data_IF_040253494928
#
_entry.id   IF_040253494928
#
_cell.length_a   1.000
_cell.length_b   1.000
_cell.length_c   1.000
_cell.angle_alpha   90.00
_cell.angle_beta   90.00
_cell.angle_gamma   90.00
#
_symmetry.space_group_name_H-M   'P 1'
#
loop_
_entity.id
_entity.type
_entity.pdbx_description
1 polymer ?
#
# COMPACT_ATOMS: atom_id res chain seq x y z
N UNK A 1 47.45 -32.97 -6.86
CA UNK A 1 47.02 -31.78 -4.81
C UNK A 1 46.72 -30.58 -5.54
N UNK A 2 45.54 -30.25 -5.16
CA UNK A 2 44.90 -28.77 -6.48
C UNK A 2 43.70 -28.54 -5.03
N UNK A 3 44.12 -27.26 -4.42
CA UNK A 3 43.61 -26.60 -3.56
C UNK A 3 42.01 -26.07 -4.03
N UNK A 4 41.04 -26.37 -3.94
CA UNK A 4 39.80 -25.61 -4.22
C UNK A 4 39.00 -24.93 -3.07
N UNK A 5 39.56 -23.77 -3.40
CA UNK A 5 39.41 -22.40 -2.50
C UNK A 5 37.98 -22.18 -3.00
N UNK A 6 36.69 -22.45 -1.70
CA UNK A 6 35.91 -21.80 -1.91
C UNK A 6 35.53 -20.57 -1.85
N UNK A 7 34.59 -19.73 -3.09
CA UNK A 7 34.24 -18.60 -2.94
C UNK A 7 33.38 -18.46 -1.68
N UNK A 8 34.17 -17.88 -0.95
CA UNK A 8 33.37 -16.99 0.18
C UNK A 8 31.89 -16.16 -0.54
N UNK A 9 30.65 -16.78 -0.22
CA UNK A 9 29.86 -15.10 -0.18
C UNK A 9 30.28 -14.11 0.35
N UNK A 10 30.08 -12.74 0.15
CA UNK A 10 30.57 -11.51 1.55
C UNK A 10 29.34 -11.63 2.26
N UNK A 11 30.15 -11.43 3.02
CA UNK A 11 29.27 -11.45 4.77
C UNK A 11 28.65 -9.53 5.03
N UNK A 12 27.11 -9.79 4.54
CA UNK A 12 26.03 -8.92 4.42
C UNK A 12 25.93 -8.87 5.38
N UNK A 13 26.02 -10.29 6.66
CA UNK A 13 25.23 -10.24 7.79
C UNK A 13 25.44 -10.28 9.18
N UNK A 14 26.73 -9.63 9.26
CA UNK A 14 27.32 -9.12 10.35
C UNK A 14 27.09 -7.39 11.07
N UNK A 15 25.59 -7.21 11.33
CA UNK A 15 25.46 -5.84 12.11
C UNK A 15 25.29 -6.51 13.67
N UNK A 16 26.87 -6.13 14.49
CA UNK A 16 26.47 -6.42 15.68
C UNK A 16 25.74 -5.74 16.30
N UNK A 17 24.70 -6.53 17.44
CA UNK A 17 24.01 -6.01 18.20
C UNK A 17 23.84 -4.84 18.53
N UNK A 18 23.06 -3.81 17.93
CA UNK A 18 22.07 -2.49 18.59
C UNK A 18 20.44 -3.01 19.08
N UNK A 19 20.20 -3.11 20.19
CA UNK A 19 18.42 -2.96 20.39
C UNK A 19 17.66 -3.01 18.97
N UNK A 20 16.76 -3.67 19.11
CA UNK A 20 15.44 -4.17 18.78
C UNK A 20 15.03 -2.69 17.45
N UNK A 21 15.82 -2.51 16.65
CA UNK A 21 15.50 -1.58 15.82
C UNK A 21 14.63 -2.57 14.83
N UNK A 22 13.26 -2.27 14.14
CA UNK A 22 12.36 -2.79 13.47
C UNK A 22 13.02 -3.43 12.42
N UNK A 23 12.71 -5.11 12.22
CA UNK A 23 12.55 -5.67 11.93
C UNK A 23 11.89 -5.51 10.34
N UNK A 24 11.21 -3.99 9.89
CA UNK A 24 9.98 -4.28 9.29
C UNK A 24 10.80 -3.96 8.12
N UNK A 25 11.70 -3.26 7.59
CA UNK A 25 12.08 -3.67 6.04
C UNK A 25 12.70 -4.65 5.54
N UNK A 26 13.16 -5.44 6.34
CA UNK A 26 13.43 -6.89 6.31
C UNK A 26 12.53 -7.87 5.94
N UNK A 27 11.30 -7.70 6.57
CA UNK A 27 9.94 -8.17 6.31
C UNK A 27 9.33 -8.07 5.01
N UNK A 28 9.58 -6.79 4.88
CA UNK A 28 9.04 -5.93 3.59
C UNK A 28 9.62 -6.72 2.47
N UNK A 29 11.32 -7.26 2.75
CA UNK A 29 12.26 -7.14 1.31
C UNK A 29 12.21 -9.19 1.61
N UNK A 30 11.59 -9.59 2.44
CA UNK A 30 11.70 -11.21 2.70
C UNK A 30 11.08 -11.74 1.31
N UNK A 31 11.87 -12.78 0.25
CA UNK A 31 11.48 -13.20 -0.46
C UNK A 31 10.12 -13.77 -0.54
N UNK A 32 9.94 -14.51 0.75
CA UNK A 32 8.52 -14.97 1.21
C UNK A 32 7.15 -14.13 0.48
N UNK A 33 7.97 -13.05 1.15
CA UNK A 33 6.67 -11.52 1.34
C UNK A 33 6.83 -10.90 -0.21
N UNK A 34 7.46 -10.98 -0.82
CA UNK A 34 7.69 -10.63 -2.18
C UNK A 34 7.07 -11.49 -3.08
N UNK A 35 6.88 -13.25 -2.82
CA UNK A 35 6.11 -13.91 -3.71
C UNK A 35 4.72 -13.86 -3.65
N UNK A 36 4.33 -13.45 -2.13
CA UNK A 36 2.92 -14.01 -2.02
C UNK A 36 2.46 -12.19 -2.26
N UNK A 37 3.52 -11.32 -2.71
CA UNK A 37 2.72 -10.08 -2.82
C UNK A 37 2.59 -10.43 -4.68
N UNK A 38 3.70 -10.78 -5.18
CA UNK A 38 3.53 -11.11 -6.49
C UNK A 38 2.02 -12.41 -6.98
N UNK A 39 1.91 -13.25 -6.08
CA UNK A 39 0.75 -14.07 -6.47
C UNK A 39 -0.85 -13.42 -5.81
N UNK A 40 -1.00 -12.18 -4.67
CA UNK A 40 -1.99 -11.24 -4.62
C UNK A 40 -2.06 -10.41 -6.10
N UNK A 41 -1.24 -9.74 -6.53
CA UNK A 41 -1.41 -8.72 -7.64
C UNK A 41 -1.63 -9.89 -9.11
N UNK A 42 -1.19 -10.87 -9.23
CA UNK A 42 -1.85 -11.44 -10.29
C UNK A 42 -2.83 -12.41 -10.10
N UNK A 43 -3.53 -12.79 -9.16
CA UNK A 43 -4.81 -12.94 -9.06
C UNK A 43 -5.67 -11.92 -9.35
N UNK A 44 -5.52 -10.87 -8.65
CA UNK A 44 -6.35 -9.47 -8.73
C UNK A 44 -6.68 -9.04 -10.23
N UNK A 45 -5.73 -9.96 -11.20
CA UNK A 45 -5.66 -9.31 -12.66
C UNK A 45 -6.23 -8.05 -13.11
N UNK A 46 -5.33 -7.23 -12.69
CA UNK A 46 -5.60 -5.47 -12.64
C UNK A 46 -5.01 -5.17 -14.04
N UNK A 47 -5.79 -4.30 -14.59
CA UNK A 47 -5.17 -3.41 -15.90
C UNK A 47 -3.89 -2.89 -15.67
N UNK A 48 -2.93 -2.93 -16.78
CA UNK A 48 -1.90 -2.39 -16.87
C UNK A 48 -1.80 -0.89 -16.58
N UNK A 49 -0.24 -0.41 -15.89
CA UNK A 49 0.13 0.89 -15.77
C UNK A 49 0.03 1.62 -17.06
N UNK A 50 1.41 2.64 -17.17
CA UNK A 50 1.64 3.81 -18.27
C UNK A 50 2.36 3.40 -18.79
N UNK A 51 3.13 2.17 -18.29
CA UNK A 51 4.26 1.17 -19.10
C UNK A 51 3.46 0.18 -20.31
N UNK A 52 1.90 -0.69 -20.05
CA UNK A 52 1.24 -1.35 -20.56
C UNK A 52 1.76 -2.78 -20.51
N UNK A 53 2.53 -2.99 -19.07
CA UNK A 53 2.99 -4.63 -19.03
C UNK A 53 1.92 -5.29 -18.45
N UNK A 54 1.67 -6.39 -18.64
CA UNK A 54 0.44 -7.04 -18.45
C UNK A 54 0.84 -7.86 -17.33
N UNK A 55 0.14 -8.26 -16.61
CA UNK A 55 -0.06 -8.81 -15.18
C UNK A 55 0.50 -10.37 -15.15
N UNK A 56 0.76 -10.86 -16.39
CA UNK A 56 0.92 -12.24 -17.02
C UNK A 56 2.70 -12.68 -17.24
N UNK A 57 3.17 -10.77 -17.33
CA UNK A 57 4.78 -10.98 -17.16
C UNK A 57 5.92 -10.64 -16.30
N UNK A 58 4.72 -10.72 -14.67
CA UNK A 58 4.73 -10.18 -13.84
C UNK A 58 5.93 -11.31 -12.85
N UNK A 59 5.69 -12.41 -13.24
CA UNK A 59 6.53 -13.64 -12.98
C UNK A 59 8.43 -13.21 -14.05
N UNK A 60 7.78 -13.15 -14.61
CA UNK A 60 9.72 -13.43 -15.86
C UNK A 60 9.71 -12.18 -15.45
N UNK A 61 9.10 -11.19 -14.96
CA UNK A 61 10.10 -9.67 -15.01
C UNK A 61 10.82 -9.66 -13.59
N UNK A 62 10.18 -10.33 -12.47
CA UNK A 62 10.56 -10.68 -11.01
C UNK A 62 11.87 -11.39 -10.98
N UNK A 63 11.31 -12.35 -11.54
CA UNK A 63 12.42 -13.78 -11.55
C UNK A 63 14.11 -13.04 -12.49
N UNK A 64 13.86 -12.11 -12.79
CA UNK A 64 15.33 -11.92 -13.87
C UNK A 64 15.70 -10.19 -12.84
N UNK A 65 15.07 -9.54 -12.49
CA UNK A 65 14.79 -8.42 -11.49
C UNK A 65 15.23 -8.30 -9.98
N UNK A 66 14.53 -8.79 -9.30
CA UNK A 66 13.73 -8.57 -8.03
C UNK A 66 14.97 -7.89 -7.33
N UNK A 67 16.63 -9.18 -7.52
CA UNK A 67 17.77 -8.11 -6.63
C UNK A 67 17.78 -6.60 -6.87
N UNK A 68 17.52 -6.29 -8.29
CA UNK A 68 17.71 -4.98 -9.00
C UNK A 68 16.73 -3.93 -8.28
N UNK A 69 15.65 -4.57 -7.99
CA UNK A 69 14.39 -3.88 -7.37
C UNK A 69 14.82 -3.60 -5.98
N UNK A 70 15.10 -5.12 -4.99
CA UNK A 70 15.30 -4.50 -3.49
C UNK A 70 16.44 -3.55 -3.56
N UNK A 71 17.58 -3.62 -4.53
CA UNK A 71 18.65 -2.75 -4.31
C UNK A 71 18.31 -0.97 -4.52
N UNK A 72 17.59 -0.98 -5.71
CA UNK A 72 17.17 0.31 -5.56
C UNK A 72 16.13 0.72 -4.16
N UNK A 73 15.43 -0.37 -3.63
CA UNK A 73 14.91 0.19 -2.71
C UNK A 73 15.67 0.68 -1.05
N UNK A 74 16.68 -0.56 -1.48
CA UNK A 74 17.62 0.33 -0.09
C UNK A 74 18.52 0.97 -0.52
N UNK A 75 18.94 1.28 -1.63
CA UNK A 75 19.69 2.85 -2.03
C UNK A 75 18.60 3.92 -1.67
N UNK A 76 17.40 3.79 -1.53
CA UNK A 76 16.60 4.96 -1.82
C UNK A 76 16.26 5.58 -3.45
N UNK A 77 16.74 4.79 -3.92
CA UNK A 77 16.83 4.62 -5.70
C UNK A 77 15.29 4.27 -6.49
N UNK A 78 14.80 3.56 -5.72
CA UNK A 78 13.38 3.25 -6.42
C UNK A 78 12.63 4.17 -6.92
N UNK A 79 12.10 4.53 -7.90
CA UNK A 79 11.16 5.91 -8.78
C UNK A 79 10.22 4.89 -9.19
N UNK A 80 8.65 5.41 -8.12
CA UNK A 80 7.67 4.81 -9.10
C UNK A 80 7.62 5.58 -10.09
N UNK A 81 6.49 4.97 -10.98
CA UNK A 81 6.10 5.28 -12.19
C UNK A 81 4.88 5.95 -12.07
N UNK A 82 4.33 7.40 -12.28
CA UNK A 82 3.05 7.77 -12.06
C UNK A 82 2.12 7.09 -12.82
N UNK A 83 1.06 7.31 -11.88
CA UNK A 83 -0.49 5.83 -12.29
C UNK A 83 -1.14 6.57 -13.13
N UNK A 84 -1.38 5.76 -14.05
CA UNK A 84 -2.40 6.55 -14.94
C UNK A 84 -3.81 6.22 -15.00
N UNK A 85 -4.27 7.56 -15.29
CA UNK A 85 -5.65 8.14 -15.12
C UNK A 85 -6.71 7.56 -15.74
N UNK A 86 -7.83 7.05 -15.41
CA UNK A 86 -9.23 6.49 -15.86
C UNK A 86 -10.05 6.85 -15.42
N UNK A 87 -11.29 7.10 -16.14
CA UNK A 87 -12.35 7.55 -15.42
C UNK A 87 -13.22 6.85 -15.77
N UNK A 88 -14.17 5.92 -14.73
CA UNK A 88 -15.15 4.95 -14.67
C UNK A 88 -16.58 5.65 -14.18
N UNK A 89 -17.58 5.23 -14.80
CA UNK A 89 -18.91 6.06 -13.89
C UNK A 89 -19.30 5.36 -12.41
N UNK A 90 -19.54 6.49 -11.79
CA UNK A 90 -20.16 6.19 -10.40
C UNK A 90 -21.70 5.43 -10.81
N UNK A 91 -22.06 4.51 -10.19
CA UNK A 91 -23.73 4.05 -10.00
C UNK A 91 -24.61 5.20 -9.33
N UNK A 92 -26.07 4.97 -10.07
CA UNK A 92 -26.50 5.71 -10.32
C UNK A 92 -26.17 7.74 -10.37
N UNK A 93 -25.61 7.92 -11.17
CA UNK A 93 -25.08 8.84 -11.35
C UNK A 93 -23.89 9.28 -12.65
N UNK A 94 -24.46 10.50 -13.22
CA UNK A 94 -23.55 11.24 -14.39
C UNK A 94 -22.19 11.28 -14.61
N UNK A 95 -21.80 11.40 -13.17
CA UNK A 95 -20.19 11.74 -12.39
C UNK A 95 -19.30 10.42 -13.08
N UNK A 96 -18.25 11.01 -13.38
CA UNK A 96 -17.26 9.72 -13.52
C UNK A 96 -16.32 10.16 -11.99
N UNK A 97 -15.57 9.02 -11.67
CA UNK A 97 -14.46 8.80 -10.23
C UNK A 97 -13.51 8.81 -11.26
N UNK A 98 -12.13 9.19 -10.89
CA UNK A 98 -11.03 9.21 -11.57
C UNK A 98 -10.18 8.04 -10.76
N UNK A 99 -9.87 7.11 -11.16
CA UNK A 99 -8.87 6.38 -11.14
C UNK A 99 -7.71 6.91 -11.07
N UNK A 100 -6.54 5.94 -10.33
CA UNK A 100 -5.01 6.01 -10.64
C UNK A 100 -4.70 4.39 -10.82
N UNK A 101 -4.13 4.06 -11.80
CA UNK A 101 -3.86 2.98 -12.34
C UNK A 101 -1.85 2.62 -11.94
N UNK A 102 -1.58 1.72 -11.25
CA UNK A 102 -0.32 1.79 -11.18
C UNK A 102 0.67 0.72 -12.12
N UNK A 103 1.59 0.86 -12.35
CA UNK A 103 2.25 0.15 -12.73
C UNK A 103 2.27 -1.67 -12.11
N UNK A 104 2.51 -2.80 -12.73
CA UNK A 104 1.82 -4.10 -11.75
C UNK A 104 3.34 -4.23 -10.64
N UNK A 105 4.63 -3.50 -11.43
CA UNK A 105 6.04 -3.59 -10.44
C UNK A 105 5.52 -3.08 -9.53
N UNK A 106 4.95 -1.23 -9.62
CA UNK A 106 4.62 -0.28 -8.66
C UNK A 106 3.56 -1.24 -7.70
N UNK A 107 2.46 -1.85 -8.32
CA UNK A 107 1.63 -2.63 -7.16
C UNK A 107 2.27 -3.52 -5.94
N UNK A 108 3.47 -4.67 -7.19
CA UNK A 108 4.35 -5.87 -6.41
C UNK A 108 4.77 -4.63 -5.03
N UNK A 109 5.40 -3.77 -4.96
CA UNK A 109 6.17 -3.28 -4.07
C UNK A 109 5.21 -2.35 -3.53
N UNK A 110 4.34 -1.87 -3.50
CA UNK A 110 3.10 -1.46 -2.92
C UNK A 110 2.50 -2.54 -1.96
N UNK A 111 2.19 -3.53 -2.59
CA UNK A 111 1.72 -4.74 -1.76
C UNK A 111 2.43 -5.37 -0.31
N UNK A 112 4.04 -5.65 -0.61
CA UNK A 112 4.78 -6.13 0.05
C UNK A 112 5.23 -5.33 1.31
N UNK A 113 4.63 -4.03 1.40
CA UNK A 113 4.86 -2.63 2.21
C UNK A 113 3.55 -2.85 3.08
N UNK A 114 2.16 -2.89 2.49
CA UNK A 114 0.89 -2.98 2.72
C UNK A 114 0.75 -3.99 3.83
N UNK A 115 1.20 -5.09 3.19
CA UNK A 115 1.21 -6.71 3.70
C UNK A 115 2.15 -6.63 5.21
N UNK A 116 2.71 -5.99 5.19
CA UNK A 116 3.36 -6.05 6.47
C UNK A 116 2.97 -4.97 7.48
N UNK A 117 2.79 -3.50 7.23
CA UNK A 117 2.10 -2.76 7.67
C UNK A 117 0.85 -2.53 7.88
N UNK A 118 -0.02 -3.70 7.65
CA UNK A 118 -1.51 -4.13 7.77
C UNK A 118 -0.97 -4.98 8.90
N UNK A 119 -0.44 -5.64 9.31
CA UNK A 119 -0.51 -6.76 10.11
C UNK A 119 0.46 -5.52 12.13
N UNK A 120 1.18 -4.97 11.61
CA UNK A 120 1.45 -4.35 12.83
C UNK A 120 0.72 -2.73 13.21
N UNK A 121 -0.06 -2.35 12.21
CA UNK A 121 -0.89 -1.18 12.68
C UNK A 121 -2.84 -1.96 13.16
N UNK A 122 -2.90 -3.17 12.66
CA UNK A 122 -4.10 -3.57 12.71
C UNK A 122 -4.67 -3.53 14.39
N UNK A 123 -4.08 -4.17 15.14
CA UNK A 123 -3.94 -3.75 16.54
C UNK A 123 -4.09 -2.65 17.04
N UNK A 124 -3.65 -1.55 16.58
CA UNK A 124 -3.87 0.33 17.09
C UNK A 124 -5.18 0.46 16.52
N UNK A 125 -5.97 -0.40 15.35
CA UNK A 125 -6.93 0.77 15.18
C UNK A 125 -8.59 -0.08 16.24
N UNK A 126 -9.57 1.02 16.12
CA UNK A 126 -10.86 0.97 16.75
C UNK A 126 -11.31 -0.23 16.46
N UNK A 127 -11.82 -1.44 17.53
CA UNK A 127 -12.63 -2.23 18.04
C UNK A 127 -13.50 -2.37 17.03
N UNK A 128 -14.25 -1.19 16.85
CA UNK A 128 -15.74 -0.24 16.15
C UNK A 128 -15.01 -0.02 14.29
N UNK A 129 -13.47 -0.06 13.81
CA UNK A 129 -13.02 -0.12 12.89
C UNK A 129 -13.54 -1.44 11.75
N UNK A 130 -14.37 -1.18 10.66
CA UNK A 130 -14.83 -2.21 9.77
C UNK A 130 -14.24 -2.81 8.27
N UNK A 131 -14.02 -1.25 8.40
CA UNK A 131 -12.96 -1.06 6.41
C UNK A 131 -11.89 -1.15 6.41
N UNK A 132 -11.40 -2.08 4.97
CA UNK A 132 -10.21 -2.82 4.70
C UNK A 132 -9.45 -3.33 5.83
N UNK A 133 -9.75 -3.83 6.74
CA UNK A 133 -9.50 -4.50 7.87
C UNK A 133 -9.18 -6.57 7.36
N UNK A 134 -8.18 -6.82 7.92
CA UNK A 134 -7.86 -8.45 7.69
C UNK A 134 -9.29 -9.20 8.90
N UNK A 135 -9.84 -10.06 8.97
CA UNK A 135 -11.01 -10.90 8.85
C UNK A 135 -12.37 -9.65 9.48
N UNK A 136 -12.43 -8.76 8.54
CA UNK A 136 -13.52 -7.89 9.01
C UNK A 136 -14.16 -7.19 8.03
N UNK A 137 -15.64 -7.27 7.92
CA UNK A 137 -16.61 -7.25 6.67
C UNK A 137 -17.88 -6.10 6.91
N UNK A 138 -18.53 -5.51 5.82
CA UNK A 138 -19.39 -4.52 6.08
C UNK A 138 -20.59 -5.60 6.72
N UNK A 139 -20.89 -7.10 7.18
CA UNK A 139 -21.87 -7.50 7.71
C UNK A 139 -21.08 -7.44 9.08
N UNK A 140 -20.18 -8.04 9.61
CA UNK A 140 -20.22 -7.46 11.02
C UNK A 140 -20.43 -6.46 11.46
N UNK A 141 -20.13 -4.86 10.67
CA UNK A 141 -20.28 -3.67 10.86
C UNK A 141 -21.96 -3.85 10.89
N UNK A 142 -22.53 -4.66 10.28
CA UNK A 142 -24.16 -4.31 10.41
C UNK A 142 -24.45 -5.03 11.46
N UNK A 143 -24.11 -6.09 12.12
CA UNK A 143 -24.60 -6.89 13.19
C UNK A 143 -23.77 -6.36 14.46
N UNK A 144 -23.01 -5.13 14.23
CA UNK A 144 -22.65 -4.20 15.79
C UNK A 144 -23.62 -3.16 15.53
N UNK A 145 -24.38 -2.71 14.70
CA UNK A 145 -25.42 -1.61 14.41
C UNK A 145 -26.45 -2.22 14.79
N UNK A 146 -26.79 -3.82 14.27
CA UNK A 146 -27.99 -3.88 15.08
C UNK A 146 -28.26 -4.14 16.19
N UNK A 147 -26.59 -4.63 16.90
CA UNK A 147 -26.99 -4.34 18.31
C UNK A 147 -27.19 -3.19 18.92
N UNK A 148 -26.58 -2.36 18.46
CA UNK A 148 -26.95 -0.65 18.98
C UNK A 148 -28.40 -0.39 19.23
N UNK A 149 -29.11 -0.65 17.77
CA UNK A 149 -30.86 -0.88 17.82
C UNK A 149 -31.54 -1.61 18.45
N UNK A 150 -31.30 -3.11 19.15
CA UNK A 150 -31.67 -3.57 19.84
C UNK A 150 -31.54 -3.21 21.57
N UNK A 151 -30.50 -2.52 21.44
CA UNK A 151 -29.86 -1.65 23.17
C UNK A 151 -31.36 -0.97 23.25
N UNK A 152 -31.89 -0.17 22.16
CA UNK A 152 -33.01 1.14 22.07
C UNK A 152 -32.12 2.19 21.52
N UNK A 153 -30.65 2.53 21.34
CA UNK A 153 -30.48 3.49 20.28
C UNK A 153 -31.27 3.78 19.43
N UNK A 154 -32.03 5.12 19.13
CA UNK A 154 -32.59 5.07 18.16
C UNK A 154 -32.11 6.44 17.21
N UNK A 155 -31.17 7.24 17.84
CA UNK A 155 -30.07 8.29 17.23
C UNK A 155 -29.36 7.39 15.83
N UNK A 156 -28.89 8.15 15.21
CA UNK A 156 -28.00 7.71 13.78
C UNK A 156 -27.56 9.22 13.51
N UNK A 157 -26.16 9.02 13.41
CA UNK A 157 -25.30 9.84 13.09
C UNK A 157 -24.53 9.61 12.04
N UNK A 158 -24.29 10.66 10.48
CA UNK A 158 -23.29 9.75 9.76
C UNK A 158 -22.42 10.92 9.29
N UNK A 159 -21.50 10.73 8.98
CA UNK A 159 -20.56 11.61 8.76
C UNK A 159 -19.73 10.97 7.84
N UNK A 160 -19.29 11.94 6.61
CA UNK A 160 -18.30 11.86 5.52
C UNK A 160 -17.40 12.94 5.68
N UNK A 161 -16.20 12.44 4.84
CA UNK A 161 -14.99 13.15 4.70
C UNK A 161 -14.83 13.31 3.27
N UNK A 162 -15.49 14.82 2.73
CA UNK A 162 -15.78 15.58 1.23
C UNK A 162 -14.15 14.90 0.60
N UNK A 163 -14.13 14.63 -0.08
CA UNK A 163 -12.92 14.18 -1.05
C UNK A 163 -11.81 14.40 -0.39
N UNK A 164 -11.49 13.06 0.57
CA UNK A 164 -10.69 12.95 1.93
C UNK A 164 -9.10 12.05 0.84
N UNK A 165 -9.48 11.34 -0.75
CA UNK A 165 -8.64 11.23 -0.98
C UNK A 165 -7.69 12.21 -1.78
N UNK A 166 -8.49 13.21 -2.47
CA UNK A 166 -8.15 14.40 -3.03
C UNK A 166 -6.71 15.01 -2.24
N UNK A 167 -7.09 15.34 -0.54
CA UNK A 167 -6.41 16.42 0.39
C UNK A 167 -5.95 15.76 1.32
N UNK A 168 -5.30 14.34 1.29
CA UNK A 168 -4.39 13.81 1.76
C UNK A 168 -3.30 14.82 2.04
N UNK A 169 -2.85 15.23 3.08
CA UNK A 169 -1.32 16.18 2.77
C UNK A 169 -0.25 14.99 3.05
N UNK A 170 0.35 15.12 2.18
CA UNK A 170 1.91 13.97 2.31
C UNK A 170 2.66 14.48 3.91
N UNK A 171 2.97 15.47 4.29
CA UNK A 171 4.07 15.53 5.03
C UNK A 171 3.26 15.32 5.99
N UNK A 172 1.96 15.54 6.35
CA UNK A 172 1.16 15.17 7.57
C UNK A 172 0.81 13.54 7.99
N UNK A 173 0.91 13.04 6.52
CA UNK A 173 0.98 11.10 6.78
C UNK A 173 2.10 10.62 6.76
N UNK A 174 3.05 11.16 6.55
CA UNK A 174 4.83 10.57 6.56
C UNK A 174 5.01 11.01 8.13
N UNK A 175 4.40 11.69 9.06
CA UNK A 175 4.88 12.33 9.98
C UNK A 175 4.19 11.66 11.56
N UNK A 176 2.58 10.91 10.86
CA UNK A 176 1.99 10.20 11.51
C UNK A 176 2.60 8.58 11.21
N UNK A 177 2.97 8.32 10.26
CA UNK A 177 3.41 6.73 9.73
C UNK A 177 5.00 6.83 10.93
N UNK A 178 5.60 7.68 10.73
CA UNK A 178 6.84 8.15 11.71
C UNK A 178 7.01 7.87 13.59
N UNK A 179 5.50 7.87 13.39
CA UNK A 179 5.53 7.74 15.36
C UNK A 179 5.57 6.31 15.32
N UNK A 180 5.28 4.99 14.48
CA UNK A 180 5.50 3.98 14.41
C UNK A 180 6.36 3.15 13.44
N UNK A 181 6.63 3.73 12.52
CA UNK A 181 7.38 3.16 11.87
C UNK A 181 8.98 3.80 11.50
N UNK A 182 10.24 3.33 12.55
CA UNK A 182 11.17 3.90 12.63
C UNK A 182 12.34 4.06 11.41
N UNK A 183 11.87 3.58 10.20
CA UNK A 183 12.94 3.41 8.88
C UNK A 183 12.49 4.18 8.23
N UNK A 184 13.98 4.85 7.77
CA UNK A 184 14.38 6.09 6.74
C UNK A 184 13.95 5.51 5.49
N UNK A 185 14.33 4.35 4.69
CA UNK A 185 13.83 3.60 3.51
C UNK A 185 12.69 3.31 3.62
N UNK A 186 11.68 2.97 4.17
CA UNK A 186 10.19 2.79 4.31
C UNK A 186 9.77 4.01 4.18
N UNK A 187 10.22 5.07 5.08
CA UNK A 187 9.19 6.38 4.60
C UNK A 187 9.56 6.94 3.61
N UNK A 188 10.61 7.09 3.36
CA UNK A 188 11.02 7.19 1.74
C UNK A 188 10.19 6.57 0.94
N UNK A 189 10.25 5.17 0.37
CA UNK A 189 9.60 4.93 -0.35
C UNK A 189 8.17 4.85 -0.35
N UNK A 190 7.69 5.06 0.38
CA UNK A 190 6.03 6.04 0.70
C UNK A 190 5.97 6.99 0.06
N UNK A 191 6.82 7.97 0.66
CA UNK A 191 6.97 9.49 -0.06
C UNK A 191 6.92 9.12 -1.58
N UNK A 192 7.61 8.53 -2.12
CA UNK A 192 8.44 8.43 -3.28
C UNK A 192 6.86 7.91 -4.09
N UNK A 193 6.00 7.05 -3.43
CA UNK A 193 4.74 6.53 -4.41
C UNK A 193 3.73 7.94 -4.25
N UNK A 194 3.69 8.51 -2.73
CA UNK A 194 2.78 9.72 -3.37
C UNK A 194 3.29 10.61 -3.94
N UNK A 195 4.54 10.84 -4.43
CA UNK A 195 5.05 11.98 -5.07
C UNK A 195 4.74 11.59 -6.67
N UNK A 196 4.60 10.03 -7.07
CA UNK A 196 4.95 9.69 -8.79
C UNK A 196 4.25 10.38 -9.50
N UNK A 197 3.30 11.34 -9.38
CA UNK A 197 2.48 11.41 -10.33
C UNK A 197 1.27 10.88 -10.79
N UNK A 198 0.51 11.47 -11.79
CA UNK A 198 -0.43 11.37 -12.51
C UNK A 198 -0.42 11.18 -14.14
N UNK A 199 -0.56 10.41 -14.64
CA UNK A 199 -0.61 10.86 -16.34
C UNK A 199 -2.23 10.58 -16.43
N UNK A 200 -2.65 11.59 -16.87
CA UNK A 200 -3.55 11.81 -17.80
C UNK A 200 -4.05 12.16 -19.49
N UNK A 201 -4.28 11.36 -20.44
CA UNK A 201 -4.25 11.91 -21.96
C UNK A 201 -2.83 11.99 -22.15
N UNK A 202 -1.87 11.57 -21.85
CA UNK A 202 -0.19 11.13 -22.33
C UNK A 202 0.24 12.58 -21.72
N UNK A 203 -0.54 13.77 -20.41
CA UNK A 203 0.59 14.50 -19.88
C UNK A 203 0.65 13.74 -18.38
N UNK A 204 1.85 14.04 -18.11
CA UNK A 204 2.26 14.35 -16.38
C UNK A 204 1.81 14.94 -15.18
N UNK A 205 1.44 14.85 -14.39
CA UNK A 205 1.38 15.95 -13.23
C UNK A 205 1.38 15.71 -12.24
N UNK A 206 2.65 16.68 -11.79
CA UNK A 206 3.16 16.35 -10.31
C UNK A 206 1.79 15.93 -9.14
N UNK A 207 2.24 15.15 -8.39
CA UNK A 207 1.14 14.91 -7.12
C UNK A 207 1.71 15.82 -5.62
N UNK A 208 0.83 16.64 -5.54
CA UNK A 208 1.44 17.71 -4.47
C UNK A 208 0.53 17.19 -3.07
N UNK A 209 -0.40 16.75 -3.22
CA UNK A 209 -1.19 16.36 -2.31
C UNK A 209 -2.33 15.21 -2.78
N UNK A 210 -2.76 14.60 -1.90
CA UNK A 210 -3.83 13.13 -1.87
C UNK A 210 -2.85 12.33 -2.61
N UNK A 211 -4.15 11.16 -2.67
CA UNK A 211 -3.68 9.78 -2.78
C UNK A 211 -4.56 9.25 -4.22
N UNK A 212 -3.87 8.50 -4.87
CA UNK A 212 -4.44 8.00 -6.18
C UNK A 212 -5.60 6.86 -6.03
N UNK A 213 -6.80 7.11 -5.95
CA UNK A 213 -8.23 6.32 -5.86
C UNK A 213 -8.28 4.97 -6.67
N UNK A 214 -8.12 4.29 -6.26
CA UNK A 214 -7.98 2.69 -6.98
C UNK A 214 -6.93 1.81 -7.49
N UNK A 215 -6.42 1.46 -6.72
CA UNK A 215 -5.09 0.32 -6.99
C UNK A 215 -6.06 -0.83 -6.55
N UNK A 216 -6.06 -1.43 -7.41
CA UNK A 216 -6.77 -2.51 -7.39
C UNK A 216 -8.38 -2.81 -7.47
N UNK A 217 -8.78 -1.78 -7.52
CA UNK A 217 -10.23 -1.77 -7.10
C UNK A 217 -11.11 -2.55 -8.24
N UNK A 218 -11.09 -3.87 -8.18
CA UNK A 218 -11.75 -5.57 -9.20
C UNK A 218 -12.20 -5.95 -8.15
N UNK A 219 -13.41 -6.09 -7.44
CA UNK A 219 -14.16 -7.39 -6.61
C UNK A 219 -12.91 -8.06 -5.71
N UNK A 220 -12.94 -7.59 -4.75
CA UNK A 220 -13.11 -8.28 -3.25
C UNK A 220 -11.01 -8.13 -2.51
N UNK A 221 -10.13 -7.12 -2.94
CA UNK A 221 -8.85 -7.21 -2.25
C UNK A 221 -9.07 -5.32 -2.43
N UNK A 222 -8.52 -5.30 -1.23
CA UNK A 222 -7.92 -4.12 -0.39
C UNK A 222 -6.58 -3.54 -1.50
N UNK A 223 -7.09 -2.27 -1.58
CA UNK A 223 -5.77 -1.49 -2.13
C UNK A 223 -5.23 -1.10 -0.88
N UNK A 224 -3.60 -1.18 -1.29
CA UNK A 224 -2.51 -0.80 -0.44
C UNK A 224 -2.79 0.30 0.39
N UNK A 225 -3.18 1.25 -0.53
CA UNK A 225 -3.10 3.05 -0.06
C UNK A 225 -4.41 2.98 1.07
N UNK A 226 -5.57 2.24 0.69
CA UNK A 226 -7.00 2.16 1.68
C UNK A 226 -6.32 2.09 2.94
N UNK A 227 -5.61 0.95 3.00
CA UNK A 227 -5.11 0.44 4.55
C UNK A 227 -4.42 2.04 5.45
N UNK A 228 -3.38 2.76 4.36
CA UNK A 228 -2.67 3.73 5.10
C UNK A 228 -3.68 5.15 5.69
N UNK A 229 -4.96 5.00 4.63
CA UNK A 229 -5.81 5.97 4.28
C UNK A 229 -6.96 5.81 5.90
N UNK A 230 -7.26 4.57 6.31
CA UNK A 230 -7.61 3.54 7.27
C UNK A 230 -6.66 4.63 8.58
N UNK A 231 -5.23 4.56 8.49
CA UNK A 231 -4.89 4.76 9.80
C UNK A 231 -4.98 6.23 10.15
N UNK A 232 -5.00 6.87 8.98
CA UNK A 232 -5.33 8.26 8.96
C UNK A 232 -6.53 8.85 9.25
N UNK A 233 -7.71 7.98 9.07
CA UNK A 233 -9.00 8.52 9.20
C UNK A 233 -9.57 8.47 10.80
N UNK A 234 -8.60 6.99 11.42
CA UNK A 234 -8.65 6.76 12.93
C UNK A 234 -7.56 7.25 13.84
N UNK A 235 -7.05 7.99 13.05
CA UNK A 235 -5.41 8.93 14.34
C UNK A 235 -6.39 10.12 14.65
N UNK A 236 -7.49 10.79 13.96
CA UNK A 236 -8.32 11.78 14.76
C UNK A 236 -9.19 11.86 15.53
N UNK A 237 -9.76 10.47 16.01
CA UNK A 237 -10.53 10.14 16.85
C UNK A 237 -9.87 10.17 18.16
N UNK A 238 -8.73 10.00 18.51
CA UNK A 238 -7.89 10.52 19.84
C UNK A 238 -7.21 11.80 19.69
N UNK A 239 -7.39 12.93 19.43
CA UNK A 239 -7.47 13.82 19.89
C UNK A 239 -8.26 15.30 20.15
#
# INVERSE_FOLDING_TARGET
>A
MGDRRGKKFPDIFMREEKQQVDDLLDKILMPENIRAAIDEVRKNKGAPGIDKMPVEELMGYFALNESAVIRQILNKEYKPQPVRRVYIPKPNSDKLRPLGIPTVIDRVVQQTVARVLTQEYDSMFSPHSYGFRPNRDCHNAMAEALGYLNEGRTWIIDFDIEKYFDTVNHDKLISILRENVNDAIILHLIRSFLKAGVMDDGLISPTEEGVPQGGLCGNRHKPPYAEINVMMSQSRECA
#
